data_IF_779156127233
#
_entry.id   IF_779156127233
#
_cell.length_a   1.000
_cell.length_b   1.000
_cell.length_c   1.000
_cell.angle_alpha   90.00
_cell.angle_beta   90.00
_cell.angle_gamma   90.00
#
_symmetry.space_group_name_H-M   'P 1'
#
loop_
_entity.id
_entity.type
_entity.pdbx_description
1 polymer ?
#
# COMPACT_ATOMS: atom_id res chain seq x y z
N UNK A 1 8.08 34.29 -16.60
CA UNK A 1 8.48 34.34 -15.93
C UNK A 1 9.05 32.52 -15.85
N UNK A 2 10.67 32.71 -15.18
CA UNK A 2 11.35 31.58 -15.47
C UNK A 2 10.50 30.46 -14.22
N UNK A 3 10.35 29.66 -14.36
CA UNK A 3 10.42 28.45 -13.91
C UNK A 3 11.73 27.47 -12.88
N UNK A 4 11.47 27.77 -12.01
CA UNK A 4 13.12 27.27 -11.34
C UNK A 4 12.80 25.76 -11.21
N UNK A 5 13.52 25.10 -12.02
CA UNK A 5 13.36 23.67 -11.95
C UNK A 5 14.72 23.11 -11.19
N UNK A 6 14.03 22.71 -9.91
CA UNK A 6 15.22 22.47 -8.81
C UNK A 6 15.19 20.46 -9.21
N UNK A 7 16.34 20.56 -9.77
CA UNK A 7 17.63 19.17 -10.06
C UNK A 7 17.86 18.30 -9.29
N UNK A 8 16.43 17.50 -8.08
CA UNK A 8 16.89 16.28 -7.27
C UNK A 8 18.22 15.91 -7.61
N UNK A 9 19.45 16.00 -6.81
CA UNK A 9 19.93 14.93 -6.53
C UNK A 9 19.93 13.34 -5.56
N UNK A 10 20.16 12.41 -6.23
CA UNK A 10 19.23 11.15 -5.60
C UNK A 10 19.21 10.83 -3.98
N UNK A 11 20.27 11.37 -3.54
CA UNK A 11 20.81 10.97 -2.23
C UNK A 11 20.14 12.27 -1.18
N UNK A 12 19.24 12.86 -1.92
CA UNK A 12 18.84 13.96 -1.18
C UNK A 12 17.72 13.42 0.17
N UNK A 13 16.89 12.94 -0.48
CA UNK A 13 16.51 12.32 0.95
C UNK A 13 16.83 12.11 2.27
N UNK A 14 18.28 12.50 2.64
CA UNK A 14 18.43 12.35 3.95
C UNK A 14 18.28 13.69 4.45
N UNK A 15 16.82 13.67 5.45
CA UNK A 15 16.63 14.20 6.44
C UNK A 15 17.92 14.50 7.30
N UNK A 16 18.31 16.28 6.77
CA UNK A 16 19.87 16.59 8.03
C UNK A 16 18.42 17.91 8.94
N UNK A 17 18.99 17.78 9.81
CA UNK A 17 18.21 18.89 10.95
C UNK A 17 16.73 19.07 10.77
N UNK A 18 15.80 17.61 10.25
CA UNK A 18 14.59 18.13 10.37
C UNK A 18 14.06 19.20 9.31
N UNK A 19 14.68 19.36 7.80
CA UNK A 19 14.43 20.42 6.54
C UNK A 19 14.03 19.22 5.79
N UNK A 20 12.83 19.04 6.04
CA UNK A 20 11.96 18.47 4.64
C UNK A 20 11.97 19.40 3.01
N UNK A 21 12.38 19.01 2.39
CA UNK A 21 12.53 19.22 1.14
C UNK A 21 10.64 19.26 0.58
N UNK A 22 10.29 21.00 0.77
CA UNK A 22 8.79 20.80 0.19
C UNK A 22 8.48 20.23 -1.61
N UNK A 23 9.26 20.35 -2.34
CA UNK A 23 9.09 19.91 -3.43
C UNK A 23 8.97 18.44 -3.49
N UNK A 24 9.86 17.71 -2.48
CA UNK A 24 9.76 16.19 -2.33
C UNK A 24 8.80 15.55 -2.10
N UNK A 25 8.29 16.34 -0.74
CA UNK A 25 7.09 16.14 0.34
C UNK A 25 5.64 16.38 -0.86
N UNK A 26 5.57 17.26 -1.66
CA UNK A 26 4.37 17.65 -2.46
C UNK A 26 4.53 16.35 -3.61
N UNK A 27 5.31 15.49 -3.98
CA UNK A 27 5.38 14.81 -4.96
C UNK A 27 5.06 13.42 -4.39
N UNK A 28 5.85 13.29 -2.95
CA UNK A 28 5.33 11.95 -2.35
C UNK A 28 4.08 11.96 -2.24
N UNK A 29 2.98 13.50 -1.34
CA UNK A 29 1.95 13.39 -1.02
C UNK A 29 0.96 13.21 -2.55
N UNK A 30 1.32 13.89 -3.94
CA UNK A 30 0.55 13.19 -4.57
C UNK A 30 0.77 11.81 -5.28
N UNK A 31 1.93 10.97 -5.32
CA UNK A 31 2.03 9.65 -5.70
C UNK A 31 1.27 8.54 -4.60
N UNK A 32 1.19 8.66 -2.82
CA UNK A 32 1.11 8.03 -2.01
C UNK A 32 -0.55 7.52 -2.05
N UNK A 33 -1.54 8.43 -2.57
CA UNK A 33 -2.77 8.08 -3.19
C UNK A 33 -2.72 6.83 -4.21
N UNK A 34 -2.02 7.13 -5.14
CA UNK A 34 -1.80 6.40 -6.44
C UNK A 34 -1.47 4.94 -6.23
N UNK A 35 -0.46 5.19 -4.94
CA UNK A 35 -0.01 3.87 -4.93
C UNK A 35 -0.55 2.57 -4.73
N UNK A 36 -1.70 3.64 -3.47
CA UNK A 36 -2.76 2.85 -3.12
C UNK A 36 -3.82 2.01 -3.89
N UNK A 37 -4.17 3.18 -4.35
CA UNK A 37 -4.97 2.55 -5.60
C UNK A 37 -4.31 1.44 -6.89
N UNK A 38 -3.64 1.95 -6.74
CA UNK A 38 -2.57 0.57 -7.71
C UNK A 38 -2.50 -0.31 -7.30
N UNK A 39 -1.76 -0.50 -5.87
CA UNK A 39 -2.34 -2.05 -5.26
C UNK A 39 -3.18 -2.42 -4.92
N UNK A 40 -4.46 -1.57 -4.75
CA UNK A 40 -6.18 -2.21 -4.64
C UNK A 40 -6.18 -3.18 -5.77
N UNK A 41 -5.83 -2.09 -7.27
CA UNK A 41 -6.17 -2.58 -8.74
C UNK A 41 -4.99 -4.27 -8.46
N UNK A 42 -4.12 -4.14 -8.19
CA UNK A 42 -3.09 -5.70 -8.49
C UNK A 42 -4.36 -5.97 -7.77
N UNK A 43 -4.00 -6.45 -6.51
CA UNK A 43 -5.01 -7.08 -5.70
C UNK A 43 -6.19 -7.80 -6.27
N UNK A 44 -7.19 -6.44 -6.85
CA UNK A 44 -8.26 -6.91 -7.54
C UNK A 44 -8.55 -7.66 -8.87
N UNK A 45 -7.43 -7.22 -9.68
CA UNK A 45 -7.24 -7.56 -10.97
C UNK A 45 -6.25 -7.86 -11.50
N UNK A 46 -5.30 -7.64 -10.61
CA UNK A 46 -3.69 -8.61 -11.53
C UNK A 46 -3.00 -7.54 -12.77
N UNK A 47 -2.46 -6.55 -12.36
CA UNK A 47 -1.85 -5.15 -13.21
C UNK A 47 -1.34 -5.88 -14.62
N UNK A 48 -1.10 -7.42 -15.04
CA UNK A 48 -0.95 -7.57 -16.02
C UNK A 48 -1.87 -8.41 -16.72
N UNK A 49 -3.00 -8.58 -16.44
CA UNK A 49 -4.46 -9.37 -16.50
C UNK A 49 -5.58 -7.59 -16.83
N UNK A 50 -5.35 -6.84 -16.25
CA UNK A 50 -6.28 -6.01 -16.49
C UNK A 50 -6.37 -5.45 -17.92
N UNK A 51 -5.05 -5.13 -18.57
CA UNK A 51 -5.35 -4.51 -20.03
C UNK A 51 -5.75 -5.38 -21.17
N UNK A 52 -6.34 -6.81 -20.67
CA UNK A 52 -6.58 -7.87 -21.61
C UNK A 52 -8.78 -7.89 -20.89
N UNK A 53 -8.89 -7.32 -19.92
CA UNK A 53 -10.32 -7.05 -19.25
C UNK A 53 -11.17 -5.82 -20.21
N UNK A 54 -10.27 -4.95 -20.48
CA UNK A 54 -10.64 -3.67 -20.51
C UNK A 54 -10.51 -3.68 -22.23
N UNK A 55 -11.52 -2.43 -23.04
CA UNK A 55 -11.15 -2.11 -23.87
C UNK A 55 -9.70 -1.66 -24.44
N UNK A 56 -9.24 -1.81 -25.99
CA UNK A 56 -7.76 -1.69 -26.48
C UNK A 56 -7.81 -0.23 -26.32
N UNK A 57 -8.70 1.22 -26.61
CA UNK A 57 -8.99 1.97 -26.60
C UNK A 57 -8.78 2.50 -25.03
N UNK A 58 -9.08 2.25 -24.18
CA UNK A 58 -9.01 2.24 -22.71
C UNK A 58 -7.61 2.13 -22.06
N UNK A 59 -7.34 0.97 -22.25
CA UNK A 59 -6.01 0.47 -22.40
C UNK A 59 -4.82 1.37 -22.84
N UNK A 60 -5.16 1.98 -23.84
CA UNK A 60 -3.77 3.13 -24.59
C UNK A 60 -4.18 3.99 -24.06
N UNK A 61 -5.18 4.59 -23.68
CA UNK A 61 -5.14 5.73 -23.02
C UNK A 61 -5.01 6.10 -21.51
N UNK A 62 -4.76 4.33 -20.60
CA UNK A 62 -4.53 4.82 -19.69
C UNK A 62 -2.83 4.64 -20.08
N UNK A 63 -2.10 3.49 -20.76
CA UNK A 63 -1.04 3.67 -21.18
C UNK A 63 0.07 4.96 -21.35
N UNK A 64 -0.54 5.75 -21.96
CA UNK A 64 -0.85 7.44 -22.33
C UNK A 64 -0.41 8.16 -20.97
N UNK A 65 -1.38 7.98 -20.36
CA UNK A 65 -1.70 8.83 -18.55
C UNK A 65 -0.81 8.53 -17.81
N UNK A 66 -0.20 7.22 -17.85
CA UNK A 66 1.20 6.50 -16.91
C UNK A 66 2.30 7.46 -17.57
N UNK A 67 2.68 7.30 -19.48
CA UNK A 67 3.56 7.70 -19.50
C UNK A 67 4.20 9.68 -19.33
N UNK A 68 3.01 9.80 -19.54
CA UNK A 68 2.85 11.33 -18.39
C UNK A 68 3.09 11.70 -17.13
N UNK A 69 2.27 10.71 -16.57
CA UNK A 69 2.92 10.63 -15.10
C UNK A 69 4.55 10.75 -15.33
N UNK A 70 5.18 9.04 -15.52
CA UNK A 70 6.78 9.25 -15.74
C UNK A 70 7.18 10.13 -15.98
N UNK A 71 6.87 10.93 -17.15
CA UNK A 71 7.31 12.13 -17.26
C UNK A 71 7.13 13.48 -16.38
N UNK A 72 6.46 13.80 -16.17
CA UNK A 72 6.55 14.87 -14.96
C UNK A 72 6.95 14.15 -13.72
N UNK A 73 7.40 13.13 -13.35
CA UNK A 73 8.17 12.55 -11.90
C UNK A 73 9.38 12.86 -12.21
N UNK A 74 10.33 12.64 -13.56
CA UNK A 74 11.21 12.84 -13.87
C UNK A 74 11.35 13.91 -13.96
N UNK A 75 10.41 14.93 -14.02
CA UNK A 75 10.92 16.73 -14.28
C UNK A 75 10.65 17.31 -12.99
N UNK A 76 10.48 16.26 -11.80
CA UNK A 76 10.73 16.85 -10.70
C UNK A 76 9.58 18.26 -10.09
N UNK A 77 8.48 18.22 -11.12
CA UNK A 77 7.73 19.30 -10.74
C UNK A 77 6.24 19.55 -10.14
N UNK A 78 6.52 19.30 -8.69
CA UNK A 78 5.46 19.42 -7.92
C UNK A 78 3.40 19.05 -8.33
N UNK A 79 3.39 20.55 -8.70
CA UNK A 79 2.31 20.94 -9.39
C UNK A 79 2.13 19.74 -10.72
N UNK A 80 2.89 19.24 -11.68
CA UNK A 80 2.52 18.73 -13.22
C UNK A 80 2.69 17.18 -12.65
N UNK A 81 3.31 16.42 -11.16
CA UNK A 81 3.04 15.62 -10.77
C UNK A 81 1.41 15.09 -10.44
N UNK A 82 1.15 16.41 -9.49
CA UNK A 82 -0.34 16.41 -9.04
C UNK A 82 -1.20 16.58 -9.29
N UNK A 83 -1.09 17.34 -10.96
CA UNK A 83 -1.86 16.86 -11.98
C UNK A 83 -1.54 15.75 -12.34
N UNK A 84 -0.88 14.90 -13.08
CA UNK A 84 -1.16 13.92 -13.79
C UNK A 84 -1.32 12.60 -12.66
N UNK A 85 -0.98 12.46 -11.39
CA UNK A 85 -1.41 12.00 -10.72
C UNK A 85 -2.67 11.69 -10.41
N UNK A 86 -3.73 12.56 -10.44
CA UNK A 86 -5.35 12.72 -10.52
C UNK A 86 -5.76 12.42 -11.62
N UNK A 87 -5.11 12.25 -12.83
CA UNK A 87 -5.28 11.85 -13.94
C UNK A 87 -5.27 10.40 -14.16
N UNK A 88 -4.49 9.78 -13.28
CA UNK A 88 -3.82 8.36 -13.14
C UNK A 88 -4.99 7.33 -12.39
N UNK A 89 -5.47 8.52 -11.18
CA UNK A 89 -6.32 7.90 -10.53
C UNK A 89 -7.57 7.63 -11.12
N UNK A 90 -8.30 8.66 -11.90
CA UNK A 90 -9.28 8.85 -12.18
C UNK A 90 -9.33 7.69 -13.50
N UNK A 91 -7.97 7.40 -14.13
CA UNK A 91 -7.34 5.99 -15.15
C UNK A 91 -8.13 5.05 -14.58
N UNK A 92 -7.67 4.13 -13.45
CA UNK A 92 -7.75 3.25 -12.31
C UNK A 92 -8.85 2.79 -12.06
N UNK A 93 -10.03 3.81 -11.88
CA UNK A 93 -11.08 4.29 -11.70
C UNK A 93 -12.55 3.88 -12.60
N UNK A 94 -11.84 4.01 -14.06
CA UNK A 94 -12.24 3.85 -15.18
C UNK A 94 -12.04 2.33 -15.40
N UNK A 95 -10.77 1.92 -15.49
CA UNK A 95 -10.81 0.61 -15.84
C UNK A 95 -10.87 -0.41 -14.99
N UNK A 96 -10.86 -0.38 -13.38
CA UNK A 96 -11.91 -0.67 -12.98
C UNK A 96 -13.80 -1.02 -13.73
N UNK A 97 -14.26 -0.01 -13.27
CA UNK A 97 -15.25 0.20 -13.99
C UNK A 97 -15.70 -0.63 -14.89
N UNK A 98 -14.53 -0.18 -16.30
CA UNK A 98 -15.10 -0.90 -17.70
C UNK A 98 -14.87 -2.70 -17.20
N UNK A 99 -13.66 -2.83 -16.80
CA UNK A 99 -13.61 -4.54 -16.23
C UNK A 99 -14.96 -5.30 -15.52
N UNK A 100 -15.76 -4.30 -14.50
CA UNK A 100 -16.66 -4.38 -13.67
C UNK A 100 -18.14 -4.83 -14.58
N UNK A 101 -18.01 -3.90 -15.48
CA UNK A 101 -18.80 -3.74 -16.45
C UNK A 101 -19.30 -4.89 -17.47
N UNK A 102 -17.80 -4.91 -17.73
CA UNK A 102 -17.54 -6.66 -18.47
C UNK A 102 -17.78 -7.91 -18.00
N UNK A 103 -18.42 -7.80 -16.88
CA UNK A 103 -19.10 -9.05 -16.09
C UNK A 103 -17.67 -9.80 -15.66
N UNK A 104 -16.79 -9.30 -15.61
CA UNK A 104 -15.12 -10.12 -15.25
C UNK A 104 -15.25 -9.96 -13.62
N UNK A 105 -14.66 -11.70 -13.49
CA UNK A 105 -14.58 -11.73 -11.78
C UNK A 105 -13.24 -11.01 -11.53
N UNK A 106 -13.19 -10.48 -10.57
CA UNK A 106 -11.76 -10.14 -9.28
C UNK A 106 -11.16 -11.33 -9.05
N UNK A 107 -9.93 -11.40 -8.99
CA UNK A 107 -9.03 -12.30 -8.26
C UNK A 107 -9.51 -12.53 -7.09
N UNK A 108 -9.50 -13.89 -6.89
CA UNK A 108 -9.90 -14.57 -5.23
C UNK A 108 -8.77 -13.98 -4.18
N UNK A 109 -9.08 -13.77 -2.83
CA UNK A 109 -8.08 -13.63 -1.95
C UNK A 109 -7.08 -14.22 -1.46
N UNK A 110 -5.99 -14.43 -1.54
CA UNK A 110 -5.32 -15.60 -0.88
C UNK A 110 -5.15 -15.86 0.78
N UNK A 111 -5.13 -17.07 1.04
CA UNK A 111 -5.37 -17.00 2.49
C UNK A 111 -4.29 -18.00 3.28
N UNK A 112 -3.87 -17.72 4.34
CA UNK A 112 -3.41 -18.32 4.83
C UNK A 112 -3.58 -18.85 6.12
N UNK A 113 -4.28 -20.01 6.62
CA UNK A 113 -4.71 -20.36 7.59
C UNK A 113 -3.59 -20.93 9.16
N UNK A 114 -3.59 -20.39 10.22
CA UNK A 114 -3.03 -21.00 11.28
C UNK A 114 -3.94 -21.27 12.52
N UNK A 115 -3.45 -22.48 13.05
CA UNK A 115 -3.71 -22.68 14.76
C UNK A 115 -2.41 -22.46 15.70
N UNK A 116 -2.52 -21.80 16.35
CA UNK A 116 -1.63 -21.00 17.75
C UNK A 116 -1.63 -22.84 18.54
N UNK A 117 -0.82 -23.26 19.83
CA UNK A 117 -0.52 -23.96 20.21
C UNK A 117 -1.90 -24.25 21.31
N UNK A 118 -1.85 -22.84 21.50
CA UNK A 118 -3.00 -22.61 22.33
C UNK A 118 -4.77 -23.09 21.83
N UNK A 119 -4.77 -23.53 20.79
CA UNK A 119 -5.74 -23.81 19.88
C UNK A 119 -6.54 -22.70 19.18
N UNK A 120 -5.92 -21.57 19.10
CA UNK A 120 -6.73 -20.32 18.07
C UNK A 120 -6.31 -20.25 16.96
N UNK A 121 -7.39 -20.16 16.33
CA UNK A 121 -7.84 -20.28 14.73
C UNK A 121 -7.48 -19.24 13.99
N UNK A 122 -6.77 -18.80 13.06
CA UNK A 122 -6.73 -17.43 12.44
C UNK A 122 -6.66 -17.48 11.12
N UNK A 123 -7.07 -16.64 10.50
CA UNK A 123 -6.68 -17.00 9.04
C UNK A 123 -5.91 -14.97 8.42
N UNK A 124 -4.76 -15.34 7.76
CA UNK A 124 -4.23 -14.09 7.08
C UNK A 124 -4.85 -13.81 6.03
N UNK A 125 -5.60 -12.76 5.43
CA UNK A 125 -5.72 -12.57 3.75
C UNK A 125 -4.86 -11.89 3.20
N UNK A 126 -4.77 -12.13 2.18
CA UNK A 126 -4.16 -11.01 1.09
C UNK A 126 -5.31 -10.93 -0.05
N UNK A 127 -5.65 -9.89 -1.07
CA UNK A 127 -6.78 -9.80 -1.68
C UNK A 127 -7.03 -8.26 -1.52
N UNK A 128 -8.17 -8.12 -2.78
CA UNK A 128 -8.40 -6.50 -2.20
C UNK A 128 -9.80 -6.53 -1.56
N UNK A 129 -10.10 -5.13 -1.15
CA UNK A 129 -10.93 -5.14 0.35
C UNK A 129 -12.20 -5.92 0.11
N UNK A 130 -13.00 -6.17 -0.88
CA UNK A 130 -14.20 -6.57 -1.25
C UNK A 130 -13.92 -8.24 -0.88
N UNK A 131 -12.84 -8.69 -1.32
CA UNK A 131 -13.02 -10.03 -1.39
C UNK A 131 -12.45 -10.68 0.11
N UNK A 132 -12.01 -9.37 0.32
CA UNK A 132 -11.15 -9.97 2.44
C UNK A 132 -12.68 -9.72 3.04
N UNK A 133 -13.46 -8.43 2.67
CA UNK A 133 -14.83 -8.62 3.28
C UNK A 133 -15.61 -10.13 3.21
N UNK A 134 -16.05 -10.68 1.91
CA UNK A 134 -16.39 -11.67 1.76
C UNK A 134 -15.74 -12.74 2.47
N UNK A 135 -14.67 -12.84 2.78
CA UNK A 135 -13.74 -13.99 3.22
C UNK A 135 -14.37 -13.84 5.17
N UNK A 136 -14.30 -13.02 5.63
CA UNK A 136 -14.70 -12.85 7.05
C UNK A 136 -15.97 -12.86 7.62
N UNK A 137 -17.25 -13.55 6.06
CA UNK A 137 -18.67 -13.61 6.64
C UNK A 137 -19.25 -15.22 5.65
N UNK A 138 -17.66 -15.36 5.17
CA UNK A 138 -17.84 -16.88 4.53
C UNK A 138 -18.17 -17.99 5.43
N UNK A 139 -19.21 -19.12 5.08
CA UNK A 139 -19.69 -20.11 6.14
C UNK A 139 -18.34 -21.40 6.59
N UNK A 140 -17.20 -21.24 5.49
CA UNK A 140 -16.48 -22.05 6.14
C UNK A 140 -15.23 -21.63 6.98
N UNK A 141 -15.07 -20.02 7.53
CA UNK A 141 -14.53 -19.51 8.01
C UNK A 141 -15.30 -19.73 9.71
N UNK A 142 -16.19 -20.16 9.47
CA UNK A 142 -16.87 -19.39 10.71
C UNK A 142 -15.79 -19.99 12.04
N UNK A 143 -15.99 -19.01 13.25
CA UNK A 143 -14.70 -19.33 14.09
C UNK A 143 -13.57 -19.02 14.00
N UNK A 144 -12.58 -18.68 12.71
CA UNK A 144 -11.54 -17.93 12.41
C UNK A 144 -11.97 -17.07 12.42
N UNK A 145 -10.80 -15.83 12.85
CA UNK A 145 -10.46 -14.51 13.03
C UNK A 145 -9.60 -14.61 11.71
N UNK A 146 -10.07 -13.71 10.47
CA UNK A 146 -9.69 -13.20 9.48
C UNK A 146 -9.00 -12.09 9.40
N UNK A 147 -7.79 -11.17 9.10
CA UNK A 147 -7.22 -10.18 9.00
C UNK A 147 -6.66 -10.17 7.91
N UNK A 148 -6.54 -9.09 7.18
CA UNK A 148 -5.95 -8.53 6.80
C UNK A 148 -4.54 -8.12 6.84
N UNK A 149 -3.26 -8.38 5.72
CA UNK A 149 -2.15 -7.94 5.92
C UNK A 149 -2.18 -6.69 6.43
N UNK A 150 -2.57 -5.43 6.02
CA UNK A 150 -2.60 -3.94 6.92
C UNK A 150 -3.32 -4.44 8.02
N UNK A 151 -4.16 -4.84 8.52
CA UNK A 151 -4.17 -5.38 9.98
C UNK A 151 -3.57 -5.70 10.80
N UNK A 152 -3.11 -6.59 10.48
CA UNK A 152 -1.78 -7.06 11.08
C UNK A 152 -0.75 -6.40 11.03
N UNK A 153 -0.23 -5.63 9.57
CA UNK A 153 0.49 -4.48 10.62
C UNK A 153 0.52 -3.84 11.28
N UNK A 154 -0.90 -3.13 11.30
CA UNK A 154 -1.50 -2.08 12.32
C UNK A 154 -1.13 -2.59 14.01
N UNK A 155 -1.80 -3.96 14.08
CA UNK A 155 -1.66 -4.67 15.25
C UNK A 155 -0.14 -4.69 15.77
N UNK A 156 0.80 -4.91 14.65
CA UNK A 156 2.21 -5.28 15.34
C UNK A 156 2.95 -3.85 15.52
N UNK A 157 2.67 -2.39 14.56
CA UNK A 157 2.49 -1.54 15.20
C UNK A 157 2.39 -0.46 16.11
N UNK A 158 1.17 -0.95 17.05
CA UNK A 158 0.73 -0.46 17.74
C UNK A 158 0.85 -1.53 18.93
N UNK A 159 1.48 -2.56 18.84
CA UNK A 159 2.26 -3.43 20.10
C UNK A 159 3.57 -3.07 19.94
N UNK A 160 4.61 -2.61 18.93
CA UNK A 160 5.38 -2.25 19.25
C UNK A 160 5.60 -0.17 19.79
N UNK A 161 4.61 0.24 19.64
CA UNK A 161 4.25 1.84 20.27
C UNK A 161 4.24 1.21 21.90
N UNK A 162 3.52 0.68 21.96
CA UNK A 162 2.65 -0.18 23.62
C UNK A 162 3.81 -0.63 24.17
N UNK A 163 5.29 -1.30 23.41
CA UNK A 163 6.66 -1.57 24.21
C UNK A 163 7.52 -0.78 24.34
N UNK A 164 7.22 0.33 23.32
CA UNK A 164 8.27 1.57 23.42
C UNK A 164 8.00 2.26 24.82
N UNK A 165 6.35 2.63 24.87
CA UNK A 165 6.27 3.59 25.96
C UNK A 165 6.05 2.79 27.09
N UNK A 166 6.21 1.62 27.32
CA UNK A 166 6.63 0.41 28.57
C UNK A 166 8.06 0.68 28.62
N UNK A 167 9.09 0.95 27.98
CA UNK A 167 10.19 1.11 28.28
C UNK A 167 10.60 2.70 28.47
N UNK A 168 9.98 3.50 28.22
CA UNK A 168 10.17 4.78 28.38
C UNK A 168 9.84 5.21 29.70
N UNK A 169 8.94 4.45 30.44
CA UNK A 169 7.84 4.94 31.55
C UNK A 169 8.98 4.39 32.83
N UNK A 170 9.34 2.89 32.02
CA UNK A 170 10.55 2.24 32.94
C UNK A 170 12.23 3.01 33.14
N UNK A 171 12.20 3.58 32.12
CA UNK A 171 13.61 4.30 31.98
C UNK A 171 13.12 5.70 31.50
N UNK A 172 13.24 6.83 31.80
CA UNK A 172 12.95 8.05 32.14
C UNK A 172 14.17 8.59 31.70
N UNK A 173 14.09 9.11 30.17
CA UNK A 173 15.29 9.57 29.69
C UNK A 173 15.82 8.42 28.48
N UNK A 174 15.15 7.58 28.35
CA UNK A 174 15.67 6.60 27.38
C UNK A 174 15.41 7.03 26.10
N UNK A 175 16.02 7.18 24.77
CA UNK A 175 15.65 7.22 23.16
C UNK A 175 16.04 6.26 22.95
N UNK A 176 14.64 5.93 22.10
CA UNK A 176 14.58 5.61 21.11
C UNK A 176 14.71 5.04 19.68
N UNK A 177 15.86 4.65 19.79
CA UNK A 177 17.13 4.96 17.87
C UNK A 177 16.57 4.47 17.28
N UNK A 178 15.62 3.10 17.23
CA UNK A 178 15.20 2.47 16.20
C UNK A 178 14.52 1.37 16.82
N UNK A 179 12.99 0.81 16.39
CA UNK A 179 12.83 -0.75 16.45
C UNK A 179 13.04 -1.31 15.19
N UNK A 180 13.63 -2.42 15.06
CA UNK A 180 13.96 -3.52 14.55
C UNK A 180 12.86 -4.55 14.75
N UNK A 181 11.81 -4.80 13.42
CA UNK A 181 11.11 -5.99 13.29
C UNK A 181 12.02 -6.63 13.17
N UNK A 182 12.39 -8.29 13.58
CA UNK A 182 13.24 -9.81 13.28
C UNK A 182 12.77 -9.93 11.86
N UNK A 183 13.80 -10.85 11.26
CA UNK A 183 13.60 -10.65 9.58
C UNK A 183 12.15 -11.83 9.72
N UNK A 184 11.85 -11.79 8.31
CA UNK A 184 10.24 -12.36 7.88
C UNK A 184 10.11 -14.23 8.32
N UNK A 185 11.52 -14.94 8.35
CA UNK A 185 11.85 -15.98 8.59
C UNK A 185 11.60 -15.99 10.11
N UNK A 186 11.93 -15.56 10.71
CA UNK A 186 12.17 -15.88 12.03
C UNK A 186 10.68 -15.60 13.20
N UNK A 187 9.82 -15.13 12.38
CA UNK A 187 8.47 -14.51 12.77
C UNK A 187 7.81 -15.78 13.08
N UNK A 188 7.68 -17.08 12.88
CA UNK A 188 6.90 -17.90 12.30
C UNK A 188 6.77 -18.52 13.60
N UNK A 189 8.35 -18.99 14.67
CA UNK A 189 8.30 -19.71 15.78
C UNK A 189 7.63 -18.89 17.53
N UNK A 190 8.10 -17.63 17.39
CA UNK A 190 7.98 -17.09 18.70
C UNK A 190 7.28 -15.72 18.88
N UNK A 191 5.88 -15.72 18.12
CA UNK A 191 4.84 -14.90 18.71
C UNK A 191 4.82 -15.08 20.42
N UNK A 192 5.29 -14.42 21.43
CA UNK A 192 4.52 -14.50 22.90
C UNK A 192 3.17 -14.09 22.59
N UNK A 193 2.43 -15.04 22.89
CA UNK A 193 0.56 -14.74 23.21
C UNK A 193 0.70 -14.73 25.17
#
# INVERSE_FOLDING_TARGET
MATKTYRRKPDALTQRDGYTDPIAEGIHHSIKPLDRIATEMELKWGCDRLPGLVSPQMAAKFGSAKAKLDAAVESNVAPDVARTAGVMMRGWAALDAEATKGGHKPLEPHIWSHTTDAGFKFAVAQGNADGIKALKTHPDLEGVAVYSLDEIGRLLESKSMELVNAAKERFPGATVKAVRMPPAGDMVDELPW
#
